data_IF_985407927566
#
_entry.id   IF_985407927566
#
_cell.length_a   1.000
_cell.length_b   1.000
_cell.length_c   1.000
_cell.angle_alpha   90.00
_cell.angle_beta   90.00
_cell.angle_gamma   90.00
#
_symmetry.space_group_name_H-M   'P 1'
#
loop_
_entity.id
_entity.type
_entity.pdbx_description
1 polymer ?
#
# COMPACT_ATOMS: atom_id res chain seq x y z
N UNK A 1 -14.26 11.35 -12.37
CA UNK A 1 -15.14 12.42 -13.20
C UNK A 1 -15.51 13.42 -12.90
N UNK A 2 -16.77 13.19 -12.96
CA UNK A 2 -17.75 13.78 -13.38
C UNK A 2 -17.75 15.19 -11.79
N UNK A 3 -17.95 14.55 -10.62
CA UNK A 3 -17.61 14.62 -9.26
C UNK A 3 -16.60 15.64 -9.12
N UNK A 4 -15.39 15.49 -9.55
CA UNK A 4 -14.17 15.77 -9.35
C UNK A 4 -14.67 17.93 -10.51
N UNK A 5 -14.75 17.19 -11.49
CA UNK A 5 -15.00 18.39 -11.95
C UNK A 5 -15.95 19.40 -11.44
N UNK A 6 -17.00 18.96 -11.40
CA UNK A 6 -18.12 19.64 -10.04
C UNK A 6 -17.60 20.36 -9.41
N UNK A 7 -16.62 19.88 -8.28
CA UNK A 7 -15.68 20.84 -7.88
C UNK A 7 -14.95 21.32 -7.87
N UNK A 8 -14.23 21.49 -9.31
CA UNK A 8 -13.40 22.23 -10.04
C UNK A 8 -13.77 23.15 -11.08
N UNK A 9 -14.58 23.95 -10.85
CA UNK A 9 -15.03 24.91 -12.16
C UNK A 9 -14.29 25.32 -12.80
N UNK A 10 -14.64 24.83 -14.25
CA UNK A 10 -14.03 24.86 -15.58
C UNK A 10 -12.87 23.69 -16.08
N UNK A 11 -12.32 22.71 -15.07
CA UNK A 11 -11.82 21.55 -15.19
C UNK A 11 -12.57 20.59 -16.18
N UNK A 12 -10.96 20.32 -17.19
CA UNK A 12 -11.21 19.47 -18.42
C UNK A 12 -11.68 18.22 -17.82
N UNK A 13 -12.43 17.47 -18.50
CA UNK A 13 -12.66 15.74 -18.00
C UNK A 13 -11.13 15.17 -18.02
N UNK A 14 -10.18 15.37 -18.86
CA UNK A 14 -8.76 14.72 -18.79
C UNK A 14 -8.06 15.24 -17.41
N UNK A 15 -7.98 16.57 -17.11
CA UNK A 15 -7.37 17.07 -16.09
C UNK A 15 -7.83 16.33 -15.10
N UNK A 16 -9.23 16.16 -14.91
CA UNK A 16 -10.02 15.59 -13.56
C UNK A 16 -9.48 13.85 -13.87
N UNK A 17 -9.20 13.29 -15.07
CA UNK A 17 -8.92 11.96 -15.08
C UNK A 17 -7.17 11.98 -14.46
N UNK A 18 -6.17 12.92 -14.81
CA UNK A 18 -5.10 12.82 -14.40
C UNK A 18 -5.48 12.99 -13.14
N UNK A 19 -6.22 13.80 -12.26
CA UNK A 19 -6.06 14.31 -10.94
C UNK A 19 -6.43 12.86 -10.43
N UNK A 20 -7.30 12.43 -10.51
CA UNK A 20 -7.52 10.81 -10.59
C UNK A 20 -6.30 9.55 -10.11
N UNK A 21 -6.39 9.79 -11.23
CA UNK A 21 -4.15 8.87 -11.32
C UNK A 21 -4.00 9.21 -10.39
N UNK A 22 -3.25 10.59 -10.09
CA UNK A 22 -2.55 11.05 -9.25
C UNK A 22 -2.69 10.53 -7.93
N UNK A 23 -3.87 10.69 -7.23
CA UNK A 23 -4.39 10.33 -6.03
C UNK A 23 -4.94 9.26 -5.57
N UNK A 24 -4.78 8.49 -7.01
CA UNK A 24 -5.21 6.66 -6.21
C UNK A 24 -4.16 6.37 -5.67
N UNK A 25 -4.61 5.20 -4.50
CA UNK A 25 -4.28 4.44 -3.68
C UNK A 25 -3.14 3.13 -4.58
N UNK A 26 -1.64 3.36 -3.81
CA UNK A 26 -1.14 2.02 -4.35
C UNK A 26 -2.01 1.02 -4.12
N UNK A 27 -1.84 -0.02 -5.55
CA UNK A 27 -2.24 -1.14 -5.20
C UNK A 27 -1.77 -2.47 -6.07
N UNK A 28 -1.14 -4.03 -5.69
CA UNK A 28 -0.26 -4.57 -5.99
C UNK A 28 0.96 -4.08 -5.88
N UNK A 29 2.18 -4.11 -6.89
CA UNK A 29 3.10 -4.00 -6.63
C UNK A 29 3.87 -2.53 -6.42
N UNK A 30 5.06 -2.04 -5.79
CA UNK A 30 4.89 -0.85 -5.36
C UNK A 30 5.20 0.16 -6.92
N UNK A 31 4.64 1.33 -6.98
CA UNK A 31 4.69 2.51 -8.42
C UNK A 31 4.22 1.60 -9.34
N UNK A 32 5.05 1.91 -10.48
CA UNK A 32 4.34 1.15 -11.78
C UNK A 32 3.57 -0.28 -11.93
N UNK A 33 2.94 -1.08 -11.82
CA UNK A 33 2.15 -1.86 -11.69
C UNK A 33 1.36 -2.08 -12.97
N UNK A 34 1.62 -3.09 -13.89
CA UNK A 34 1.13 -3.66 -14.77
C UNK A 34 -0.64 -3.82 -15.02
N UNK A 35 -0.82 -4.43 -13.59
CA UNK A 35 -2.13 -5.06 -13.41
C UNK A 35 -3.11 -4.27 -12.73
N UNK A 36 -2.73 -2.88 -12.07
CA UNK A 36 -3.39 -2.30 -11.20
C UNK A 36 -3.41 -0.87 -11.94
N UNK A 37 -2.12 -0.23 -12.62
CA UNK A 37 -1.78 0.55 -13.38
C UNK A 37 -1.17 1.78 -12.56
N UNK A 38 -2.52 3.02 -12.21
CA UNK A 38 -1.97 3.92 -11.09
C UNK A 38 -3.06 3.66 -9.50
N UNK A 39 -3.26 2.05 -9.47
CA UNK A 39 -3.76 1.59 -8.24
C UNK A 39 -5.17 1.97 -7.89
N UNK A 40 -6.11 2.11 -6.78
CA UNK A 40 -7.43 2.18 -6.91
C UNK A 40 -7.85 3.74 -6.51
N UNK A 41 -8.70 3.99 -7.18
CA UNK A 41 -9.16 5.36 -6.90
C UNK A 41 -9.94 5.54 -6.23
N UNK A 42 -9.39 7.00 -5.55
CA UNK A 42 -9.74 7.21 -3.76
C UNK A 42 -10.04 8.79 -4.71
N UNK A 43 -11.72 8.83 -4.66
CA UNK A 43 -12.24 10.34 -4.90
C UNK A 43 -12.38 10.99 -3.43
N UNK A 44 -12.55 10.40 -2.29
CA UNK A 44 -12.17 11.54 -0.85
C UNK A 44 -10.56 11.85 -0.83
N UNK A 45 -9.73 11.36 -1.31
CA UNK A 45 -8.30 11.86 -1.58
C UNK A 45 -8.14 13.45 -2.29
N UNK A 46 -9.07 13.47 -3.15
CA UNK A 46 -8.90 13.92 -4.56
C UNK A 46 -9.73 15.08 -3.76
N UNK A 47 -11.01 15.15 -3.36
CA UNK A 47 -11.88 16.07 -2.70
C UNK A 47 -11.14 16.89 -1.87
N UNK A 48 -10.47 16.24 -0.92
CA UNK A 48 -9.80 16.63 0.19
C UNK A 48 -8.11 17.25 0.51
N UNK A 49 -7.81 16.68 -1.26
CA UNK A 49 -6.56 17.07 -1.28
C UNK A 49 -5.95 18.53 -0.59
N UNK A 50 -6.83 19.53 -0.91
CA UNK A 50 -6.60 20.89 -0.06
C UNK A 50 -6.61 21.33 1.12
N UNK A 51 -7.62 20.16 2.01
CA UNK A 51 -7.83 19.96 3.07
C UNK A 51 -6.33 20.07 3.87
N UNK A 52 -5.83 21.28 5.11
CA UNK A 52 -4.84 20.89 5.30
C UNK A 52 -4.91 19.79 6.52
N UNK A 53 -3.44 19.36 7.23
CA UNK A 53 -3.25 18.45 8.49
C UNK A 53 -4.37 17.61 8.77
N UNK A 54 -4.54 16.48 7.00
CA UNK A 54 -4.96 15.14 7.75
C UNK A 54 -3.48 14.50 7.58
N UNK A 55 -4.23 13.36 8.52
CA UNK A 55 -2.94 12.64 9.15
C UNK A 55 -3.97 11.21 8.25
N UNK A 56 -3.63 10.27 7.79
CA UNK A 56 -4.03 9.03 7.18
C UNK A 56 -2.71 8.38 6.68
N UNK A 57 -2.46 7.24 7.30
CA UNK A 57 -1.59 6.46 7.36
C UNK A 57 -2.32 4.78 6.63
N UNK A 58 -2.08 4.53 5.23
CA UNK A 58 -3.08 3.09 4.97
C UNK A 58 -1.77 2.52 4.84
N UNK A 59 -2.08 1.31 4.53
CA UNK A 59 -1.34 -0.25 4.11
C UNK A 59 -2.33 -0.80 2.89
N UNK A 60 -1.30 0.08 1.91
CA UNK A 60 -1.73 -0.05 0.20
C UNK A 60 -1.75 -1.97 0.18
N UNK A 61 -0.41 -2.35 -0.10
CA UNK A 61 -0.80 -3.99 -0.81
C UNK A 61 0.31 -4.69 0.30
N UNK A 62 0.26 -5.98 0.35
CA UNK A 62 1.28 -6.79 0.74
C UNK A 62 1.80 -7.66 -0.63
N UNK A 63 2.85 -6.91 -1.70
CA UNK A 63 3.17 -7.96 -2.78
C UNK A 63 4.20 -9.35 -2.74
N UNK A 64 3.99 -10.17 -3.28
CA UNK A 64 4.93 -10.78 -3.43
C UNK A 64 5.31 -11.67 -5.00
N UNK A 65 6.34 -11.33 -5.38
CA UNK A 65 6.43 -12.42 -6.88
C UNK A 65 7.41 -13.75 -6.62
N UNK A 66 7.32 -14.36 -6.84
CA UNK A 66 7.57 -15.60 -7.18
C UNK A 66 8.81 -15.83 -7.63
N UNK A 67 8.17 -15.06 -9.10
CA UNK A 67 8.97 -15.11 -10.32
C UNK A 67 10.77 -14.46 -10.21
N UNK A 68 10.29 -13.58 -9.57
CA UNK A 68 11.51 -12.57 -9.22
C UNK A 68 12.53 -13.37 -8.08
N UNK A 69 11.95 -14.31 -6.79
CA UNK A 69 12.52 -15.11 -6.38
C UNK A 69 13.52 -16.20 -6.58
N UNK A 70 12.84 -16.99 -8.09
CA UNK A 70 13.08 -18.01 -8.47
C UNK A 70 14.66 -17.75 -9.47
N UNK A 71 14.60 -16.26 -10.25
CA UNK A 71 15.67 -16.09 -11.36
C UNK A 71 16.31 -15.13 -10.74
N UNK A 72 16.66 -14.90 -9.69
CA UNK A 72 17.76 -14.24 -8.94
C UNK A 72 18.64 -14.99 -7.86
N UNK A 73 18.53 -16.16 -7.00
CA UNK A 73 18.82 -16.58 -6.63
C UNK A 73 19.17 -15.30 -4.81
N UNK A 74 18.15 -14.58 -5.29
CA UNK A 74 18.00 -13.65 -4.17
C UNK A 74 17.07 -14.42 -3.13
N UNK A 75 16.79 -13.62 -1.82
CA UNK A 75 16.03 -13.95 -0.66
C UNK A 75 14.39 -13.78 -0.88
N UNK A 76 14.30 -14.83 -0.67
CA UNK A 76 12.70 -14.65 -0.74
C UNK A 76 12.05 -13.84 0.14
N UNK A 77 11.75 -12.79 -0.40
CA UNK A 77 10.96 -11.22 0.24
C UNK A 77 9.83 -11.16 -0.11
N UNK A 78 8.94 -10.50 0.56
CA UNK A 78 7.86 -9.64 0.10
C UNK A 78 7.90 -8.11 0.50
N UNK A 79 7.24 -7.57 -0.08
CA UNK A 79 6.90 -6.04 -0.11
C UNK A 79 5.58 -5.89 0.37
N UNK A 80 5.69 -4.83 1.91
CA UNK A 80 4.42 -4.09 2.48
C UNK A 80 4.77 -2.85 1.82
N UNK A 81 3.60 -2.13 1.51
CA UNK A 81 3.52 -0.73 0.71
C UNK A 81 2.56 -0.30 2.05
N UNK A 82 3.33 1.14 2.62
CA UNK A 82 2.65 1.77 3.21
C UNK A 82 2.67 3.06 2.69
N UNK A 83 1.17 4.12 2.74
CA UNK A 83 0.81 4.99 1.90
C UNK A 83 0.81 6.23 2.56
N UNK A 84 1.17 7.21 2.43
CA UNK A 84 0.52 8.78 3.19
C UNK A 84 -0.38 8.87 2.08
N UNK A 85 -1.78 8.74 2.87
CA UNK A 85 -3.08 9.19 1.86
C UNK A 85 -3.68 10.89 2.31
N UNK A 86 -2.78 10.83 3.12
CA UNK A 86 -3.17 12.23 3.68
C UNK A 86 -2.71 13.49 3.37
N UNK A 87 -2.71 14.84 3.71
CA UNK A 87 -2.24 16.00 3.43
C UNK A 87 -1.21 16.49 4.56
N UNK A 88 -0.71 15.40 5.53
CA UNK A 88 0.55 15.87 5.96
C UNK A 88 1.71 14.97 5.84
N UNK A 89 2.63 15.51 6.32
CA UNK A 89 3.83 14.06 6.28
C UNK A 89 3.95 13.15 7.27
N UNK A 90 4.31 11.99 7.52
CA UNK A 90 3.97 10.51 8.26
C UNK A 90 5.74 10.96 8.99
N UNK A 91 5.30 10.61 10.12
CA UNK A 91 6.68 10.68 11.11
C UNK A 91 6.85 9.48 11.76
N UNK A 92 7.60 8.99 11.66
CA UNK A 92 7.89 7.69 12.80
C UNK A 92 6.82 6.39 13.28
N UNK A 93 6.19 6.07 11.63
CA UNK A 93 5.37 5.16 12.20
C UNK A 93 5.91 3.60 12.87
N UNK A 94 5.77 2.93 12.94
CA UNK A 94 5.21 1.21 13.29
C UNK A 94 4.47 0.44 12.73
N UNK A 95 5.16 -0.43 11.69
CA UNK A 95 4.53 -1.51 11.04
C UNK A 95 5.20 -2.76 11.44
N UNK A 96 3.85 -3.36 11.73
CA UNK A 96 3.85 -4.76 12.45
C UNK A 96 3.39 -5.74 11.41
N UNK A 97 4.00 -6.34 10.87
CA UNK A 97 3.82 -7.63 9.50
C UNK A 97 4.15 -9.24 9.79
N UNK A 98 3.10 -9.90 9.84
CA UNK A 98 2.81 -11.32 10.13
C UNK A 98 3.12 -12.24 8.73
N UNK A 99 3.74 -13.57 8.80
CA UNK A 99 3.76 -13.68 7.64
C UNK A 99 3.96 -15.60 8.27
N UNK A 100 2.86 -16.04 7.99
CA UNK A 100 2.76 -17.22 8.26
C UNK A 100 2.79 -17.24 10.10
N UNK A 101 4.10 -17.87 10.46
CA UNK A 101 4.33 -18.05 11.89
C UNK A 101 5.34 -16.99 12.74
N UNK A 102 6.04 -16.22 11.53
CA UNK A 102 6.92 -14.87 11.68
C UNK A 102 6.18 -13.94 12.22
N UNK A 103 6.49 -12.82 13.28
CA UNK A 103 6.07 -11.50 13.34
C UNK A 103 7.12 -10.60 13.59
N UNK A 104 7.11 -9.53 12.55
CA UNK A 104 8.37 -8.49 12.55
C UNK A 104 7.78 -7.41 13.24
N UNK A 105 8.56 -6.46 13.53
CA UNK A 105 8.16 -4.84 13.84
C UNK A 105 9.59 -4.25 12.68
N UNK A 106 9.16 -3.07 12.23
CA UNK A 106 9.72 -2.08 11.20
C UNK A 106 8.76 -0.66 11.73
N UNK A 107 10.19 -0.03 11.70
CA UNK A 107 10.10 1.66 11.98
C UNK A 107 9.83 2.18 10.44
N UNK A 108 9.34 3.16 9.94
CA UNK A 108 9.01 4.04 9.04
C UNK A 108 9.21 5.53 9.68
N UNK A 109 10.09 6.26 9.14
CA UNK A 109 10.99 7.14 9.92
C UNK A 109 9.87 8.17 9.02
N UNK A 110 9.97 8.20 7.94
CA UNK A 110 8.98 9.39 7.21
C UNK A 110 8.76 8.70 6.12
N UNK A 111 7.02 9.36 5.65
CA UNK A 111 6.76 9.16 4.26
C UNK A 111 6.11 10.78 4.02
N UNK A 112 6.38 11.37 2.82
CA UNK A 112 6.09 12.50 2.37
C UNK A 112 4.67 12.54 2.17
N UNK A 113 3.96 13.44 2.08
CA UNK A 113 2.37 13.49 1.37
C UNK A 113 2.26 13.01 0.16
N UNK A 114 1.06 12.08 -0.24
CA UNK A 114 0.87 11.56 -1.41
C UNK A 114 1.83 10.42 -1.50
N UNK A 115 3.13 9.87 -0.76
CA UNK A 115 3.68 9.08 -1.32
C UNK A 115 4.28 7.80 -0.32
N UNK A 116 4.79 6.96 -0.54
CA UNK A 116 4.64 5.64 0.18
C UNK A 116 6.30 5.22 0.55
N UNK A 117 6.29 4.38 1.72
CA UNK A 117 6.98 3.47 2.34
C UNK A 117 7.05 1.69 2.00
N UNK A 118 8.42 1.42 1.30
CA UNK A 118 8.57 0.12 1.19
C UNK A 118 9.04 -0.44 2.36
N UNK A 119 8.74 -1.61 2.75
CA UNK A 119 9.21 -2.37 3.78
C UNK A 119 9.21 -4.02 2.93
N UNK A 120 10.66 -4.32 2.82
CA UNK A 120 10.99 -5.91 2.44
C UNK A 120 11.28 -7.07 3.55
N UNK A 121 10.36 -7.52 3.89
CA UNK A 121 9.66 -8.57 4.54
C UNK A 121 10.21 -9.91 4.14
N UNK A 122 10.89 -10.57 4.68
CA UNK A 122 10.72 -12.36 4.34
C UNK A 122 9.53 -13.06 3.94
N UNK A 123 9.63 -13.16 2.69
CA UNK A 123 8.29 -13.84 2.57
C UNK A 123 7.46 -15.00 3.15
N UNK A 124 8.25 -15.66 4.29
CA UNK A 124 7.84 -16.79 4.89
C UNK A 124 7.22 -17.71 4.54
N UNK A 125 7.19 -18.53 3.47
CA UNK A 125 6.89 -19.77 2.80
C UNK A 125 8.36 -20.48 3.52
N UNK A 126 7.62 -21.69 3.95
CA UNK A 126 8.77 -22.48 4.83
C UNK A 126 8.72 -23.58 3.45
N UNK A 127 9.80 -24.37 3.48
CA UNK A 127 10.31 -25.70 2.59
C UNK A 127 8.54 -26.22 1.66
N UNK A 128 7.71 -26.59 2.50
CA UNK A 128 6.69 -26.75 2.31
C UNK A 128 5.65 -25.72 1.80
N UNK A 129 5.46 -26.00 0.26
CA UNK A 129 4.47 -25.08 -0.19
C UNK A 129 3.19 -25.55 -0.09
N UNK A 130 2.40 -24.86 1.08
CA UNK A 130 1.34 -25.90 1.11
C UNK A 130 0.19 -25.03 0.03
N UNK A 131 -0.49 -25.90 -0.54
CA UNK A 131 -1.85 -25.49 -1.43
C UNK A 131 -2.68 -25.09 -1.23
N UNK A 132 -2.49 -24.52 0.73
CA UNK A 132 -3.48 -23.55 1.08
C UNK A 132 -2.86 -22.61 0.63
N UNK A 133 -2.08 -21.88 0.59
CA UNK A 133 -1.07 -20.38 0.59
C UNK A 133 -0.52 -20.02 1.90
N UNK A 134 -0.19 -18.85 2.00
CA UNK A 134 0.62 -18.69 3.45
C UNK A 134 -0.44 -16.99 3.34
N UNK A 135 -0.87 -17.44 5.02
CA UNK A 135 -1.41 -15.92 5.55
C UNK A 135 -0.31 -15.01 5.72
N UNK A 136 -1.16 -13.78 5.29
CA UNK A 136 -0.08 -12.34 6.06
C UNK A 136 -1.03 -11.56 6.42
N UNK A 137 -0.23 -10.60 7.18
CA UNK A 137 -0.86 -9.55 7.64
C UNK A 137 -0.02 -8.43 7.65
N UNK A 138 -0.66 -7.43 8.01
CA UNK A 138 0.38 -5.88 7.86
C UNK A 138 -0.36 -4.96 8.64
N UNK A 139 0.17 -4.25 9.58
CA UNK A 139 -0.95 -3.20 10.21
C UNK A 139 0.08 -2.39 10.55
N UNK A 140 -0.27 -0.59 10.24
CA UNK A 140 0.55 0.47 10.13
C UNK A 140 -0.31 1.47 11.16
N UNK A 141 1.20 1.75 12.40
CA UNK A 141 0.49 2.13 13.79
C UNK A 141 0.97 3.59 13.90
N UNK A 142 0.34 4.68 14.08
CA UNK A 142 0.76 6.10 14.15
C UNK A 142 1.09 6.53 15.03
N UNK A 143 1.98 7.44 15.21
CA UNK A 143 2.51 7.55 16.81
C UNK A 143 1.64 9.32 16.82
N UNK A 144 0.54 9.13 17.21
CA UNK A 144 -0.20 10.16 17.39
C UNK A 144 0.32 11.63 18.09
N UNK A 145 1.44 11.68 18.76
CA UNK A 145 2.03 12.56 19.41
C UNK A 145 2.85 13.19 18.18
N UNK A 146 3.16 12.55 17.22
CA UNK A 146 3.95 13.21 16.07
C UNK A 146 3.00 13.41 14.71
N UNK A 147 2.09 12.90 15.16
CA UNK A 147 1.06 13.05 13.59
C UNK A 147 -0.34 13.58 14.03
N UNK A 148 -0.76 13.10 15.23
CA UNK A 148 -2.31 13.67 15.29
C UNK A 148 -3.07 12.21 15.18
N UNK A 149 -4.42 12.57 15.28
CA UNK A 149 -5.21 11.18 15.37
C UNK A 149 -5.12 10.47 13.76
N UNK A 150 -4.74 9.51 13.37
CA UNK A 150 -5.23 9.45 12.05
C UNK A 150 -6.73 8.95 11.54
N UNK A 151 -7.38 9.75 10.81
CA UNK A 151 -8.40 9.93 10.12
C UNK A 151 -9.14 8.47 9.66
N UNK A 152 -8.67 7.81 9.09
CA UNK A 152 -9.20 6.48 8.60
C UNK A 152 -8.35 5.33 9.15
N UNK A 153 -8.51 4.82 10.33
CA UNK A 153 -8.09 3.35 11.04
C UNK A 153 -8.34 2.49 10.41
N UNK A 154 -9.68 2.45 9.73
CA UNK A 154 -10.07 0.97 9.22
C UNK A 154 -9.08 0.44 7.58
N UNK A 155 -8.00 1.74 7.71
CA UNK A 155 -7.51 1.12 5.88
C UNK A 155 -5.58 0.86 6.48
N UNK A 156 -5.50 1.36 8.04
CA UNK A 156 -4.13 0.92 8.83
C UNK A 156 -3.75 -0.47 8.55
N UNK A 157 -4.58 -1.54 8.39
CA UNK A 157 -4.36 -2.81 8.53
C UNK A 157 -4.77 -3.82 7.05
N UNK A 158 -4.17 -4.62 6.26
CA UNK A 158 -4.33 -5.50 5.79
C UNK A 158 -4.14 -6.89 5.89
N UNK A 159 -4.90 -7.82 5.94
CA UNK A 159 -4.72 -9.02 5.76
C UNK A 159 -5.48 -9.98 4.61
N UNK A 160 -4.50 -11.26 4.29
CA UNK A 160 -5.07 -11.95 2.37
C UNK A 160 -4.10 -13.37 3.08
N UNK A 161 -4.79 -13.56 1.85
CA UNK A 161 -3.49 -15.11 1.74
C UNK A 161 -3.08 -14.95 0.30
N UNK A 162 -1.75 -15.13 0.48
CA UNK A 162 -0.83 -15.21 -0.64
C UNK A 162 -0.25 -16.84 -1.13
N UNK A 163 -1.13 -17.12 -2.78
CA UNK A 163 -0.99 -18.12 -2.90
C UNK A 163 0.39 -18.32 -4.25
N UNK A 164 1.06 -19.43 -4.05
CA UNK A 164 2.06 -19.93 -5.09
C UNK A 164 1.87 -20.47 -6.37
N UNK A 165 0.90 -20.32 -7.33
CA UNK A 165 0.55 -20.82 -8.54
C UNK A 165 1.46 -20.83 -9.03
N UNK A 166 1.68 -22.43 -9.39
CA UNK A 166 2.02 -22.66 -10.01
C UNK A 166 1.80 -22.96 -11.28
N UNK A 167 2.76 -22.67 -12.47
CA UNK A 167 2.78 -22.14 -13.79
C UNK A 167 1.76 -23.33 -14.64
N UNK A 168 0.42 -23.37 -14.39
CA UNK A 168 -0.11 -24.16 -15.64
C UNK A 168 0.70 -24.72 -16.24
N UNK A 169 1.54 -26.06 -16.54
CA UNK A 169 1.49 -26.84 -17.05
C UNK A 169 1.11 -26.64 -18.84
N UNK A 170 1.62 -26.39 -19.78
CA UNK A 170 0.90 -26.25 -21.05
C UNK A 170 0.58 -28.06 -21.67
#
# INVERSE_FOLDING_TARGET
IAAVMSENQGMSALSAYELLQNYSNEAGAPGNDIVYGAGNLNLGRVLERNVPNITDAGVASYHYDPASAELGGQSNTAQVVIENRGTTALHNLTVQVESGSAERTYNVSFIPVGEIAVIETPAGFSSGITEEGLPVSATVIVNQNLNGEDRDVSDNSLSKKIELNSPKQP
#
